data_IF_084357441316
#
_entry.id   IF_084357441316
#
_cell.length_a   1.000
_cell.length_b   1.000
_cell.length_c   1.000
_cell.angle_alpha   90.00
_cell.angle_beta   90.00
_cell.angle_gamma   90.00
#
_symmetry.space_group_name_H-M   'P 1'
#
loop_
_entity.id
_entity.type
_entity.pdbx_description
1 polymer ?
#
# COMPACT_ATOMS: atom_id res chain seq x y z
N UNK A 1 -25.78 6.45 0.10
CA UNK A 1 -24.72 6.22 0.75
C UNK A 1 -24.33 5.53 0.11
N UNK A 2 -22.93 5.76 0.07
CA UNK A 2 -21.89 5.48 -1.13
C UNK A 2 -21.91 3.62 0.37
N UNK A 3 -21.53 2.95 -1.05
CA UNK A 3 -21.44 1.68 -0.23
C UNK A 3 -19.46 1.26 0.42
N UNK A 4 -19.14 0.98 1.33
CA UNK A 4 -18.19 0.72 2.18
C UNK A 4 -17.48 0.15 0.96
N UNK A 5 -15.87 0.89 0.96
CA UNK A 5 -14.58 -0.06 0.22
C UNK A 5 -14.60 -1.11 0.80
N UNK A 6 -14.17 -0.61 2.25
CA UNK A 6 -13.69 -1.78 3.17
C UNK A 6 -14.08 -1.92 4.24
N UNK A 7 -14.64 -2.31 5.56
CA UNK A 7 -14.89 -2.53 6.71
C UNK A 7 -14.87 -3.47 7.57
N UNK A 8 -14.61 -3.09 8.46
CA UNK A 8 -13.39 -4.23 9.85
C UNK A 8 -14.33 -4.09 10.86
N UNK A 9 -15.12 -5.36 11.18
CA UNK A 9 -16.40 -5.36 12.08
C UNK A 9 -15.36 -6.66 13.75
N UNK A 10 -15.64 -6.22 14.47
CA UNK A 10 -15.48 -7.19 15.90
C UNK A 10 -13.83 -7.65 16.29
N UNK A 11 -13.10 -7.15 15.34
CA UNK A 11 -11.36 -6.93 15.31
C UNK A 11 -10.89 -7.45 16.63
N UNK A 12 -10.50 -8.69 16.40
CA UNK A 12 -9.19 -8.98 17.78
C UNK A 12 -8.25 -9.64 16.93
N UNK A 13 -6.73 -8.97 17.46
CA UNK A 13 -5.74 -9.46 16.96
C UNK A 13 -4.53 -8.80 18.26
N UNK A 14 -4.23 -10.28 18.18
CA UNK A 14 -3.13 -10.95 18.94
C UNK A 14 -1.73 -11.31 18.54
N UNK A 15 -0.47 -11.01 18.88
CA UNK A 15 0.78 -11.70 18.52
C UNK A 15 0.94 -12.73 18.82
N UNK A 16 1.64 -13.57 18.36
CA UNK A 16 2.14 -15.20 19.03
C UNK A 16 2.77 -15.15 20.25
N UNK A 17 2.17 -15.68 20.97
CA UNK A 17 2.59 -15.66 22.36
C UNK A 17 2.30 -14.71 23.20
N UNK A 18 1.60 -13.44 23.08
CA UNK A 18 1.36 -12.22 23.64
C UNK A 18 -0.26 -12.61 24.35
N UNK A 19 -0.24 -12.53 25.91
CA UNK A 19 -1.62 -12.61 26.39
C UNK A 19 -2.68 -11.73 26.12
N UNK A 20 -2.11 -10.62 25.84
CA UNK A 20 -3.12 -9.29 25.79
C UNK A 20 -3.17 -8.90 24.00
N UNK A 21 -4.39 -8.75 23.47
CA UNK A 21 -4.96 -8.49 22.17
C UNK A 21 -3.64 -6.64 21.90
N UNK A 22 -3.46 -6.91 20.85
CA UNK A 22 -2.40 -5.81 20.29
C UNK A 22 -3.38 -4.32 19.82
N UNK A 23 -4.87 -4.91 18.99
CA UNK A 23 -5.69 -4.32 18.12
C UNK A 23 -7.28 -5.21 18.73
N UNK A 24 -8.33 -4.25 19.37
CA UNK A 24 -9.77 -4.16 19.21
C UNK A 24 -10.48 -3.63 18.76
N UNK A 25 -10.79 -3.76 17.61
CA UNK A 25 -11.92 -2.30 16.91
C UNK A 25 -13.15 -3.05 16.93
N UNK A 26 -14.19 -2.44 17.24
CA UNK A 26 -15.56 -2.96 17.24
C UNK A 26 -15.73 -2.92 15.92
N UNK A 27 -15.95 -1.50 15.19
CA UNK A 27 -16.13 -1.18 14.14
C UNK A 27 -15.64 -0.06 13.02
N UNK A 28 -15.24 -0.20 12.17
CA UNK A 28 -14.74 0.73 11.30
C UNK A 28 -14.76 0.79 10.02
N UNK A 29 -15.19 1.81 8.71
CA UNK A 29 -15.34 1.07 7.99
C UNK A 29 -14.61 2.31 6.67
N UNK A 30 -14.26 2.17 5.69
CA UNK A 30 -13.92 3.28 4.83
C UNK A 30 -14.68 3.36 3.50
N UNK A 31 -15.50 4.49 3.27
CA UNK A 31 -15.82 4.89 1.74
C UNK A 31 -14.92 4.45 0.15
N UNK A 32 -15.58 4.86 -0.47
CA UNK A 32 -14.68 4.73 -1.81
C UNK A 32 -14.53 6.15 -2.09
N UNK A 33 -13.55 6.48 -2.53
CA UNK A 33 -12.57 7.43 -2.63
C UNK A 33 -12.55 8.38 -1.35
N UNK A 34 -12.47 7.94 0.03
CA UNK A 34 -12.44 8.59 0.89
C UNK A 34 -10.86 8.20 1.64
N UNK A 35 -10.23 9.38 2.36
CA UNK A 35 -8.82 9.67 2.74
C UNK A 35 -8.95 9.10 4.40
N UNK A 36 -8.31 8.54 4.58
CA UNK A 36 -8.31 8.40 6.27
C UNK A 36 -6.74 8.61 6.87
N UNK A 37 -6.52 9.29 8.03
CA UNK A 37 -5.37 9.41 8.71
C UNK A 37 -5.32 8.77 9.53
N UNK A 38 -4.63 7.94 9.87
CA UNK A 38 -4.59 7.02 11.49
C UNK A 38 -3.55 7.25 11.92
N UNK A 39 -3.78 7.92 12.91
CA UNK A 39 -2.83 8.94 14.34
C UNK A 39 -2.91 8.40 15.49
N UNK A 40 -1.73 7.88 16.45
CA UNK A 40 -1.38 7.49 17.42
C UNK A 40 -0.38 7.59 17.98
N UNK A 41 0.15 7.29 19.18
CA UNK A 41 2.06 6.92 19.84
C UNK A 41 2.57 5.48 18.90
N UNK A 42 3.63 5.76 18.78
CA UNK A 42 4.54 4.59 18.49
C UNK A 42 4.28 3.49 19.77
N UNK A 43 4.00 2.09 18.86
CA UNK A 43 3.62 1.08 19.41
C UNK A 43 1.99 0.96 19.62
N UNK A 44 0.95 1.63 19.08
CA UNK A 44 -0.21 1.38 19.33
C UNK A 44 -1.16 1.22 18.30
N UNK A 45 -0.38 -0.03 17.55
CA UNK A 45 -0.93 -0.57 16.79
C UNK A 45 -1.13 -0.60 14.98
N UNK A 46 -0.62 0.69 14.67
CA UNK A 46 -0.99 1.28 13.50
C UNK A 46 -0.79 0.00 12.48
N UNK A 47 0.67 -0.02 12.43
CA UNK A 47 0.90 -0.93 11.03
C UNK A 47 0.50 -2.05 11.31
N UNK A 48 0.53 -2.62 12.35
CA UNK A 48 -0.62 -4.11 12.80
C UNK A 48 -1.91 -3.87 11.78
N UNK A 49 -3.10 -2.76 12.10
CA UNK A 49 -3.75 -2.65 11.84
C UNK A 49 -4.08 -2.43 9.96
N UNK A 50 -2.81 -1.51 9.57
CA UNK A 50 -2.03 -1.59 8.14
C UNK A 50 -2.73 -3.14 7.78
N UNK A 51 -1.93 -3.70 8.45
CA UNK A 51 -1.20 -5.32 8.03
C UNK A 51 -2.45 -6.07 8.00
N UNK A 52 -3.33 -6.11 8.55
CA UNK A 52 -4.43 -6.62 8.71
C UNK A 52 -5.55 -6.26 7.53
N UNK A 53 -5.42 -4.70 7.26
CA UNK A 53 -6.37 -4.15 6.43
C UNK A 53 -5.74 -4.89 4.81
N UNK A 54 -4.38 -4.64 4.47
CA UNK A 54 -3.70 -5.49 3.36
C UNK A 54 -3.85 -6.85 3.11
N UNK A 55 -4.53 -7.67 4.28
CA UNK A 55 -4.29 -9.27 4.20
C UNK A 55 -2.96 -9.77 4.32
N UNK A 56 -2.14 -8.97 4.94
CA UNK A 56 -0.67 -9.73 5.03
C UNK A 56 -1.00 -10.19 6.49
N UNK A 57 -1.65 -9.49 8.08
CA UNK A 57 -2.10 -10.72 9.00
C UNK A 57 -3.60 -11.05 9.06
N UNK A 58 -3.95 -12.04 9.76
CA UNK A 58 -5.37 -12.39 9.97
C UNK A 58 -5.78 -12.30 11.00
N UNK A 59 -6.83 -11.52 11.59
CA UNK A 59 -7.61 -11.19 13.02
C UNK A 59 -7.64 -13.04 13.65
N UNK A 60 -7.49 -13.20 15.24
CA UNK A 60 -8.13 -14.18 15.75
C UNK A 60 -9.78 -14.21 15.54
N UNK A 61 -10.43 -12.96 15.77
CA UNK A 61 -11.76 -12.78 15.88
C UNK A 61 -12.02 -11.83 14.67
N UNK A 62 -13.25 -12.09 14.28
CA UNK A 62 -14.05 -10.96 13.75
C UNK A 62 -13.88 -10.96 11.97
N UNK A 63 -13.94 -9.62 10.98
CA UNK A 63 -14.03 -9.90 10.02
C UNK A 63 -13.53 -9.09 9.11
N UNK A 64 -12.76 -8.57 7.84
CA UNK A 64 -12.40 -7.90 6.86
C UNK A 64 -12.94 -7.92 5.85
N UNK A 65 -14.25 -6.71 5.25
CA UNK A 65 -14.47 -7.10 3.83
C UNK A 65 -13.87 -5.93 3.30
N UNK A 66 -13.38 -6.21 1.99
CA UNK A 66 -12.64 -5.46 0.84
C UNK A 66 -13.25 -5.78 -0.25
N UNK A 67 -13.79 -4.47 -1.19
CA UNK A 67 -14.13 -4.68 -2.75
C UNK A 67 -15.57 -5.74 -2.85
N UNK A 68 -16.46 -5.73 -1.68
CA UNK A 68 -17.19 -7.23 -1.62
C UNK A 68 -16.80 -8.66 -1.10
N UNK A 69 -15.23 -8.71 -0.91
CA UNK A 69 -14.56 -9.67 -0.76
C UNK A 69 -14.42 -10.11 0.96
N UNK A 70 -14.89 -10.60 1.76
CA UNK A 70 -14.25 -11.65 2.97
C UNK A 70 -12.53 -11.77 2.87
N UNK A 71 -11.63 -10.95 3.24
CA UNK A 71 -10.36 -11.62 3.28
C UNK A 71 -9.83 -12.46 4.46
N UNK A 72 -10.86 -12.27 5.48
CA UNK A 72 -10.35 -13.25 6.62
C UNK A 72 -11.35 -14.77 6.43
N UNK A 73 -11.91 -14.71 5.11
CA UNK A 73 -12.47 -16.17 4.81
C UNK A 73 -11.56 -16.28 3.54
N UNK A 74 -10.65 -15.97 2.81
CA UNK A 74 -9.22 -16.35 2.22
C UNK A 74 -8.16 -17.29 2.46
N UNK A 75 -8.06 -18.08 1.56
CA UNK A 75 -7.07 -18.62 2.04
C UNK A 75 -5.79 -17.27 1.97
N UNK A 76 -4.24 -18.19 2.14
CA UNK A 76 -2.88 -17.61 2.23
C UNK A 76 -2.89 -17.24 0.86
N UNK A 77 -3.01 -17.84 -0.48
CA UNK A 77 -2.83 -17.53 -1.74
C UNK A 77 -3.46 -16.68 -2.29
N UNK A 78 -5.05 -16.93 -2.21
CA UNK A 78 -6.13 -16.07 -2.23
C UNK A 78 -5.91 -14.24 -1.63
N UNK A 79 -5.45 -14.57 -0.59
CA UNK A 79 -5.37 -12.90 -0.04
C UNK A 79 -4.28 -12.22 -0.75
N UNK A 80 -3.13 -13.40 -1.08
CA UNK A 80 -2.26 -12.80 -1.66
C UNK A 80 -2.08 -11.94 -3.40
N UNK A 81 -2.94 -13.20 -3.65
CA UNK A 81 -3.69 -12.74 -4.72
C UNK A 81 -4.77 -11.56 -4.98
N UNK A 82 -5.21 -11.34 -4.35
CA UNK A 82 -6.22 -9.70 -3.59
C UNK A 82 -5.34 -8.97 -3.55
N UNK A 83 -4.25 -8.92 -2.93
CA UNK A 83 -3.12 -7.69 -2.03
C UNK A 83 -2.68 -7.35 -4.13
N UNK A 84 -1.91 -8.20 -4.34
CA UNK A 84 -1.17 -7.78 -5.81
C UNK A 84 -2.52 -7.32 -6.24
N UNK A 85 -3.75 -7.98 -7.22
CA UNK A 85 -4.30 -7.01 -7.49
C UNK A 85 -4.99 -5.87 -6.67
N UNK A 86 -5.29 -5.59 -6.25
CA UNK A 86 -5.87 -4.59 -5.37
C UNK A 86 -5.55 -3.23 -4.33
N UNK A 87 -4.60 -3.69 -3.88
CA UNK A 87 -3.80 -2.72 -3.15
C UNK A 87 -2.26 -2.57 -3.59
N UNK A 88 -2.29 -0.84 -3.58
CA UNK A 88 -1.23 -0.57 -3.57
C UNK A 88 -0.25 -0.34 -2.09
N UNK A 89 0.94 -0.66 -1.72
CA UNK A 89 1.88 -0.60 -0.45
C UNK A 89 2.67 0.70 -0.27
N UNK A 90 2.94 1.18 0.35
CA UNK A 90 4.18 2.56 0.28
C UNK A 90 4.68 1.89 1.82
N UNK A 91 5.68 1.69 2.38
CA UNK A 91 6.29 0.70 3.17
C UNK A 91 7.37 1.85 4.09
N UNK A 92 7.02 1.83 5.27
CA UNK A 92 8.31 2.89 5.63
C UNK A 92 8.97 2.92 5.45
N UNK A 93 9.55 1.61 5.29
CA UNK A 93 11.70 1.66 4.67
C UNK A 93 10.86 1.32 2.97
N UNK A 94 10.07 1.52 2.43
CA UNK A 94 9.69 1.54 1.42
C UNK A 94 9.89 -0.13 0.50
N UNK A 95 10.81 -0.54 1.01
CA UNK A 95 10.59 -1.89 0.73
C UNK A 95 10.97 -2.63 -1.05
N UNK A 96 11.84 -0.95 -1.74
CA UNK A 96 12.54 -1.24 -3.23
C UNK A 96 13.33 -2.55 -3.24
N UNK A 97 13.40 -3.40 -4.33
CA UNK A 97 14.36 -4.54 -4.32
C UNK A 97 15.21 -3.65 -4.81
N UNK A 98 16.41 -3.94 -4.22
CA UNK A 98 17.62 -3.20 -3.80
C UNK A 98 18.81 -3.05 -5.76
N UNK A 99 18.72 -4.11 -5.91
CA UNK A 99 19.54 -4.88 -7.26
C UNK A 99 18.47 -4.51 -9.07
N UNK A 100 17.23 -4.58 -8.54
CA UNK A 100 16.73 -3.99 -9.77
C UNK A 100 16.43 -2.44 -9.99
N UNK A 101 16.69 -1.80 -11.45
CA UNK A 101 16.22 -0.69 -12.02
C UNK A 101 15.32 0.12 -11.14
N UNK A 102 14.78 1.69 -10.81
CA UNK A 102 14.20 2.34 -10.56
C UNK A 102 12.26 1.94 -11.81
N UNK A 103 13.08 1.94 -12.45
CA UNK A 103 11.86 1.61 -13.57
C UNK A 103 11.40 -0.28 -13.21
N UNK A 104 12.62 -0.29 -13.15
CA UNK A 104 11.80 -2.57 -13.03
C UNK A 104 11.28 -2.36 -11.42
N UNK A 105 11.48 -1.82 -10.65
CA UNK A 105 11.03 -1.39 -9.22
C UNK A 105 9.10 -0.86 -9.30
N UNK A 106 9.10 0.20 -10.52
CA UNK A 106 7.70 0.39 -10.64
C UNK A 106 6.70 -0.47 -11.14
N UNK A 107 7.42 -1.18 -12.00
CA UNK A 107 6.93 -2.42 -12.95
C UNK A 107 6.73 -3.61 -12.48
N UNK A 108 6.83 -3.45 -10.98
CA UNK A 108 6.58 -4.94 -10.11
C UNK A 108 5.33 -5.29 -10.32
N UNK A 109 4.05 -4.44 -9.64
CA UNK A 109 3.28 -4.79 -10.01
C UNK A 109 2.51 -5.37 -11.03
N UNK A 110 2.97 -4.81 -12.31
CA UNK A 110 1.92 -5.35 -13.33
C UNK A 110 3.05 -6.72 -14.15
N UNK A 111 3.94 -7.02 -13.50
CA UNK A 111 4.94 -8.36 -13.74
C UNK A 111 4.06 -9.35 -12.50
N UNK A 112 3.16 -9.41 -11.81
CA UNK A 112 2.58 -9.74 -10.55
C UNK A 112 1.05 -10.40 -11.15
N UNK A 113 0.73 -9.07 -11.48
CA UNK A 113 -1.04 -8.80 -11.89
C UNK A 113 -1.33 -8.88 -13.09
N UNK A 114 -2.14 -9.47 -13.91
CA UNK A 114 -2.57 -9.47 -15.12
C UNK A 114 -3.86 -8.16 -14.77
N UNK A 115 -4.56 -8.05 -14.17
CA UNK A 115 -5.31 -7.09 -13.71
C UNK A 115 -4.77 -5.65 -13.73
N UNK A 116 -3.60 -5.46 -12.49
CA UNK A 116 -3.19 -4.21 -12.64
C UNK A 116 -2.38 -3.82 -14.28
N UNK A 117 -1.39 -5.05 -14.98
CA UNK A 117 -0.82 -4.46 -16.17
C UNK A 117 -1.97 -4.41 -17.19
N UNK A 118 -3.37 -5.38 -17.33
CA UNK A 118 -4.18 -4.87 -17.96
C UNK A 118 -4.62 -2.66 -17.79
N UNK A 119 -5.25 -2.88 -16.80
CA UNK A 119 -5.28 -0.94 -15.90
C UNK A 119 -4.53 -0.27 -16.55
N UNK A 120 -3.22 -0.76 -16.51
CA UNK A 120 -1.86 0.32 -16.48
C UNK A 120 -1.87 0.62 -18.00
N UNK A 121 -2.85 -0.16 -19.28
CA UNK A 121 -2.29 -0.22 -20.78
C UNK A 121 -0.95 -0.63 -21.11
N UNK A 122 0.08 0.46 -21.52
CA UNK A 122 1.03 0.16 -21.72
C UNK A 122 1.76 0.54 -20.33
N UNK A 123 2.58 -0.96 -19.72
CA UNK A 123 3.00 -0.78 -18.27
C UNK A 123 4.59 0.73 -18.45
N UNK A 124 5.23 0.53 -19.01
CA UNK A 124 6.37 1.36 -19.18
C UNK A 124 5.70 2.66 -19.57
N UNK A 125 4.81 3.74 -20.37
CA UNK A 125 4.51 4.75 -20.47
C UNK A 125 3.88 5.16 -19.45
N UNK A 126 3.14 4.09 -18.61
CA UNK A 126 2.21 4.50 -17.44
C UNK A 126 3.50 4.57 -16.27
N UNK A 127 4.18 4.06 -15.95
CA UNK A 127 5.36 3.81 -15.04
C UNK A 127 6.17 5.37 -15.56
N UNK A 128 6.57 5.60 -16.69
CA UNK A 128 7.33 6.53 -17.10
C UNK A 128 6.20 8.22 -16.53
N UNK A 129 5.37 7.99 -16.97
CA UNK A 129 4.35 8.98 -16.47
C UNK A 129 3.98 9.25 -15.05
N UNK A 130 4.45 8.48 -14.15
CA UNK A 130 4.10 8.30 -12.82
C UNK A 130 5.38 8.97 -12.60
N UNK A 131 6.35 8.47 -12.73
CA UNK A 131 8.16 8.97 -12.19
C UNK A 131 7.96 10.25 -12.59
N UNK A 132 7.69 10.73 -13.62
CA UNK A 132 7.70 12.27 -14.09
C UNK A 132 6.76 13.24 -13.32
N UNK A 133 5.24 13.06 -13.11
CA UNK A 133 4.43 13.40 -12.12
C UNK A 133 5.43 13.38 -10.69
N UNK A 134 5.83 12.53 -10.18
CA UNK A 134 6.43 12.25 -8.83
C UNK A 134 7.96 13.41 -9.40
N UNK A 135 8.26 13.99 -9.91
CA UNK A 135 9.44 14.85 -10.03
C UNK A 135 10.60 13.95 -9.96
N UNK A 136 10.75 13.02 -10.62
CA UNK A 136 11.65 11.91 -10.61
C UNK A 136 12.21 11.92 -12.09
N UNK A 137 13.70 12.43 -11.92
CA UNK A 137 14.61 12.86 -13.70
C UNK A 137 14.41 11.43 -14.31
N UNK A 138 14.56 11.42 -15.81
CA UNK A 138 14.35 9.88 -16.26
C UNK A 138 16.20 9.78 -16.85
N UNK A 139 17.21 10.21 -16.16
CA UNK A 139 18.19 10.34 -16.52
C UNK A 139 18.45 8.66 -15.11
N UNK A 140 17.89 8.79 -13.95
CA UNK A 140 17.70 8.38 -12.91
C UNK A 140 16.86 6.91 -13.12
N UNK A 141 16.03 6.81 -14.10
CA UNK A 141 15.42 5.38 -14.14
C UNK A 141 15.95 3.81 -14.10
N UNK A 142 16.87 4.14 -14.83
CA UNK A 142 18.34 2.80 -15.17
C UNK A 142 18.97 2.65 -13.81
N UNK A 143 19.04 3.30 -12.90
CA UNK A 143 19.58 3.64 -12.05
C UNK A 143 19.22 2.08 -10.91
N UNK A 144 19.95 1.52 -10.25
CA UNK A 144 19.81 0.85 -8.94
C UNK A 144 19.18 1.11 -7.92
N UNK A 145 18.17 0.91 -7.43
CA UNK A 145 17.21 1.73 -5.93
C UNK A 145 18.62 2.14 -5.21
N UNK A 146 19.45 1.13 -4.59
CA UNK A 146 20.87 1.81 -3.71
C UNK A 146 21.38 2.82 -4.05
N UNK A 147 21.53 3.53 -5.32
CA UNK A 147 21.72 4.75 -6.28
C UNK A 147 21.17 5.91 -6.05
N UNK A 148 19.82 5.80 -5.13
CA UNK A 148 18.64 7.00 -4.47
C UNK A 148 18.84 7.34 -3.72
N UNK A 149 18.24 8.82 -3.31
CA UNK A 149 18.43 9.08 -2.02
C UNK A 149 17.51 8.98 -1.50
N UNK A 150 17.14 8.99 -0.41
CA UNK A 150 15.81 8.78 0.68
C UNK A 150 14.49 9.04 0.28
N UNK A 151 14.60 10.50 -0.23
CA UNK A 151 13.03 11.57 -0.88
C UNK A 151 13.17 10.45 -2.30
N UNK A 152 13.97 9.84 -3.25
CA UNK A 152 14.29 9.36 -4.23
C UNK A 152 13.10 8.25 -4.31
N UNK A 153 14.35 7.62 -3.13
CA UNK A 153 13.48 5.93 -2.91
C UNK A 153 12.14 5.92 -2.83
N UNK A 154 11.62 7.34 -1.89
CA UNK A 154 10.45 7.66 -1.51
C UNK A 154 9.14 7.28 -2.68
N UNK A 155 9.44 8.13 -3.76
CA UNK A 155 8.48 8.82 -4.65
C UNK A 155 8.99 7.71 -5.46
N UNK A 156 9.59 6.96 -5.95
CA UNK A 156 9.61 4.93 -6.83
C UNK A 156 8.75 4.45 -6.03
N UNK A 157 8.64 4.33 -4.55
CA UNK A 157 7.50 3.18 -4.06
C UNK A 157 6.10 3.88 -3.87
N UNK A 158 5.95 4.94 -4.26
CA UNK A 158 4.62 5.59 -4.10
C UNK A 158 4.65 5.45 -5.94
N UNK A 159 5.42 5.82 -6.68
CA UNK A 159 5.29 5.17 -8.18
C UNK A 159 4.61 3.82 -8.41
N UNK A 160 5.24 2.82 -7.53
CA UNK A 160 5.02 1.56 -7.61
C UNK A 160 3.57 0.97 -7.30
N UNK A 161 3.83 1.99 -5.97
CA UNK A 161 1.98 1.24 -5.14
C UNK A 161 0.81 1.83 -6.48
N UNK A 162 1.06 2.71 -6.96
CA UNK A 162 0.14 3.29 -7.30
C UNK A 162 -0.08 2.95 -9.18
N UNK A 163 0.96 2.28 -9.85
CA UNK A 163 0.95 1.83 -11.33
C UNK A 163 -0.53 0.75 -11.10
N UNK A 164 -1.02 0.77 -12.75
CA UNK A 164 -2.25 -0.09 -12.68
C UNK A 164 -3.33 0.64 -11.79
N UNK A 165 -3.66 1.20 -11.13
CA UNK A 165 -4.23 2.20 -10.02
C UNK A 165 -5.29 0.96 -9.67
N UNK A 166 -4.95 0.87 -8.32
CA UNK A 166 -5.06 -0.33 -7.47
C UNK A 166 -6.06 0.63 -6.88
N UNK A 167 -7.27 -0.28 -6.31
CA UNK A 167 -8.96 0.59 -5.77
C UNK A 167 -8.46 0.75 -4.23
N UNK A 168 -7.45 0.42 -3.64
CA UNK A 168 -6.78 1.03 -2.25
C UNK A 168 -5.56 0.69 -1.96
N UNK A 169 -5.48 2.18 -1.84
CA UNK A 169 -3.42 2.52 -1.27
C UNK A 169 -3.85 2.52 -0.13
N UNK A 170 -2.62 1.65 0.58
CA UNK A 170 -2.22 1.93 2.62
C UNK A 170 -0.89 2.37 1.86
N UNK A 171 -0.10 3.28 2.92
CA UNK A 171 0.70 3.95 3.50
C UNK A 171 1.52 3.86 4.77
N UNK A 172 2.43 3.72 5.20
CA UNK A 172 2.87 3.29 6.33
C UNK A 172 3.86 4.69 7.02
N UNK A 173 3.13 5.51 7.39
CA UNK A 173 4.53 6.56 6.98
C UNK A 173 4.95 7.37 6.22
N UNK A 174 4.04 7.35 5.22
CA UNK A 174 4.48 7.86 3.82
C UNK A 174 5.71 9.05 3.42
N UNK A 175 4.80 10.38 4.68
CA UNK A 175 6.12 11.58 4.78
C UNK A 175 6.49 11.78 5.61
N UNK A 176 6.95 10.36 6.10
CA UNK A 176 8.06 11.01 7.62
C UNK A 176 9.47 11.60 6.94
N UNK A 177 9.89 11.21 6.11
CA UNK A 177 11.07 11.70 5.12
C UNK A 177 11.05 12.96 4.42
N UNK A 178 9.71 13.24 4.22
CA UNK A 178 9.37 14.72 3.17
C UNK A 178 9.55 15.93 3.97
N UNK A 179 9.69 17.11 3.42
CA UNK A 179 9.60 18.21 3.68
C UNK A 179 7.69 18.66 3.84
N UNK A 180 6.88 19.74 4.15
CA UNK A 180 6.36 19.85 4.07
C UNK A 180 4.98 19.88 2.59
N UNK A 181 6.51 20.82 1.53
CA UNK A 181 5.92 21.03 0.29
C UNK A 181 5.95 19.73 -0.18
N UNK A 182 6.91 19.05 -0.35
CA UNK A 182 6.34 17.47 -0.61
C UNK A 182 5.25 16.35 -0.11
N UNK A 183 4.73 16.80 1.25
CA UNK A 183 4.22 15.91 1.52
C UNK A 183 2.69 16.17 1.00
N UNK A 184 2.52 17.41 0.36
CA UNK A 184 1.00 17.98 0.10
C UNK A 184 0.81 17.89 -1.36
N UNK A 185 2.07 17.70 -2.21
CA UNK A 185 2.33 17.31 -3.37
C UNK A 185 2.14 15.81 -3.46
N UNK A 186 2.25 14.66 -2.56
CA UNK A 186 1.66 13.43 -2.69
C UNK A 186 0.96 13.42 -1.72
N UNK A 187 0.13 13.86 -1.46
CA UNK A 187 -1.39 13.74 -0.64
C UNK A 187 -2.03 13.91 -2.08
N UNK A 188 -2.06 14.85 -3.37
CA UNK A 188 -2.72 15.40 -3.82
C UNK A 188 -2.64 14.06 -5.50
N UNK A 189 -1.76 13.17 -5.14
CA UNK A 189 -2.02 11.68 -6.12
C UNK A 189 -3.03 10.82 -5.81
#
# INVERSE_FOLDING_TARGET
>A
MSAALLTLNDIEFRWPGEAEACLEIAEFSVAAGEQVFIHGESGSGKSTLLNLIAGVLTPQHGSIVALDRSLSALSAAARDRFRVDHIGLIFQQFNLIPYLSVLDNVLLPCRFSKRRCERAGDPEQAAANLLQHLDLDAGLWQRKATQLSVGQQQRVAAARALIGRPEIVIADEPTSALDAARQSAFLDL
#
